data_IF_419733717156
#
_entry.id   IF_419733717156
#
_cell.length_a   1.000
_cell.length_b   1.000
_cell.length_c   1.000
_cell.angle_alpha   90.00
_cell.angle_beta   90.00
_cell.angle_gamma   90.00
#
_symmetry.space_group_name_H-M   'P 1'
#
loop_
_entity.id
_entity.type
_entity.pdbx_description
1 polymer ?
#
# COMPACT_ATOMS: atom_id res chain seq x y z
N UNK A 1 1.79 10.82 16.42
CA UNK A 1 1.25 9.98 15.13
C UNK A 1 1.68 10.76 13.98
N UNK A 2 2.58 10.95 13.23
CA UNK A 2 2.77 11.04 12.01
C UNK A 2 2.32 10.76 10.37
N UNK A 3 2.09 10.89 9.67
CA UNK A 3 1.37 10.68 8.72
C UNK A 3 2.53 10.98 7.56
N UNK A 4 2.94 10.32 6.74
CA UNK A 4 3.89 10.61 5.48
C UNK A 4 3.05 10.54 4.45
N UNK A 5 3.51 11.19 3.44
CA UNK A 5 2.56 11.27 1.91
C UNK A 5 3.12 11.57 1.07
N UNK A 6 2.96 10.70 -0.07
CA UNK A 6 4.20 11.17 -1.39
C UNK A 6 3.95 12.69 -1.86
N UNK A 7 4.85 13.07 -2.25
CA UNK A 7 4.59 14.16 -3.32
C UNK A 7 3.65 14.13 -4.43
N UNK A 8 3.27 15.69 -4.58
CA UNK A 8 3.17 15.81 -6.20
C UNK A 8 4.41 15.78 -6.88
N UNK A 9 4.32 15.14 -8.22
CA UNK A 9 5.48 15.11 -9.27
C UNK A 9 5.94 16.50 -9.84
N UNK A 10 4.78 17.42 -9.68
CA UNK A 10 5.11 18.71 -10.25
C UNK A 10 5.65 19.79 -9.06
N UNK A 11 5.37 19.79 -7.95
CA UNK A 11 5.26 20.30 -6.72
C UNK A 11 5.73 19.39 -5.46
N UNK A 12 7.09 18.99 -5.26
CA UNK A 12 7.64 18.94 -4.33
C UNK A 12 7.10 18.86 -2.73
N UNK A 13 6.54 20.25 -2.33
CA UNK A 13 5.94 20.73 -1.22
C UNK A 13 5.16 20.76 -1.01
N UNK A 14 3.77 19.82 -1.91
CA UNK A 14 2.50 19.42 -1.96
C UNK A 14 2.73 17.85 -2.02
N UNK A 15 1.52 17.04 -1.08
CA UNK A 15 1.20 15.80 -1.09
C UNK A 15 0.59 15.76 -2.60
N UNK A 16 0.56 14.58 -3.25
CA UNK A 16 0.19 14.18 -4.38
C UNK A 16 -1.45 14.77 -4.18
N UNK A 17 -2.11 15.33 -5.21
CA UNK A 17 -3.59 15.70 -5.58
C UNK A 17 -4.45 14.50 -4.87
N UNK A 18 -4.79 13.65 -4.90
CA UNK A 18 -5.35 12.17 -4.43
C UNK A 18 -4.93 12.53 -3.03
N UNK A 19 -3.97 13.03 -2.20
CA UNK A 19 -4.15 12.86 -0.11
C UNK A 19 -4.09 14.29 -0.01
N UNK A 20 -3.90 15.26 -0.95
CA UNK A 20 -4.21 16.73 -0.50
C UNK A 20 -5.14 17.47 0.59
N UNK A 21 -5.98 16.63 0.22
CA UNK A 21 -7.45 17.03 0.87
C UNK A 21 -7.16 16.41 2.49
N UNK A 22 -6.76 15.21 2.50
CA UNK A 22 -7.04 14.13 3.42
C UNK A 22 -5.53 14.79 4.39
N UNK A 23 -4.68 15.67 3.99
CA UNK A 23 -3.28 15.76 4.47
C UNK A 23 -3.47 17.03 5.28
N UNK A 24 -3.95 17.91 4.76
CA UNK A 24 -4.84 19.67 5.45
C UNK A 24 -6.08 19.36 5.71
N UNK A 25 -7.07 17.92 6.08
CA UNK A 25 -7.71 17.98 7.36
C UNK A 25 -6.74 17.56 8.49
N UNK A 26 -5.62 16.00 8.25
CA UNK A 26 -5.14 15.99 9.14
C UNK A 26 -4.21 16.92 10.16
N UNK A 27 -3.55 18.17 9.27
CA UNK A 27 -3.05 19.12 10.06
C UNK A 27 -4.26 20.16 10.80
N UNK A 28 -5.27 20.24 10.52
CA UNK A 28 -6.27 21.18 10.87
C UNK A 28 -6.85 20.19 12.59
N UNK A 29 -6.46 18.55 12.36
CA UNK A 29 -6.60 17.84 13.46
C UNK A 29 -5.59 18.34 14.06
N UNK A 30 -4.56 18.44 13.80
CA UNK A 30 -2.53 19.00 14.92
C UNK A 30 -2.05 18.02 14.44
N UNK A 31 -2.72 16.87 13.27
CA UNK A 31 -1.69 15.31 13.08
C UNK A 31 -0.05 15.94 12.17
N UNK A 32 0.56 15.57 12.59
CA UNK A 32 1.99 15.93 12.24
C UNK A 32 1.86 15.27 10.67
N UNK A 33 2.25 16.56 9.62
CA UNK A 33 2.43 15.44 8.15
C UNK A 33 3.78 16.06 7.39
N UNK A 34 4.08 14.96 6.84
CA UNK A 34 5.42 15.17 6.19
C UNK A 34 4.84 14.73 4.77
N UNK A 35 5.73 14.73 3.50
CA UNK A 35 5.71 14.62 2.19
C UNK A 35 6.98 14.01 1.90
N UNK A 36 7.55 13.32 0.74
CA UNK A 36 8.68 13.27 0.62
C UNK A 36 8.21 12.54 -1.51
N UNK A 37 9.17 12.63 -1.89
CA UNK A 37 9.23 12.55 -3.00
C UNK A 37 9.51 11.31 -3.56
N UNK A 38 8.17 10.50 -4.28
CA UNK A 38 8.17 9.39 -4.98
C UNK A 38 9.25 9.29 -5.65
N UNK A 39 9.38 9.86 -6.82
CA UNK A 39 10.41 9.70 -7.47
C UNK A 39 11.66 9.66 -7.52
N UNK A 40 12.25 10.92 -6.17
CA UNK A 40 13.32 11.51 -5.47
C UNK A 40 13.58 9.70 -5.06
N UNK A 41 12.44 9.38 -4.28
CA UNK A 41 12.66 7.81 -3.14
C UNK A 41 13.11 6.71 -4.79
N UNK A 42 12.13 6.84 -5.39
CA UNK A 42 13.08 5.37 -6.30
C UNK A 42 13.71 5.74 -6.84
N UNK A 43 14.45 6.62 -7.41
CA UNK A 43 16.30 7.05 -7.74
C UNK A 43 16.92 7.03 -6.73
N UNK A 44 16.83 6.57 -5.43
CA UNK A 44 17.77 6.06 -4.49
C UNK A 44 18.21 7.41 -3.33
N UNK A 45 16.97 8.78 -3.53
CA UNK A 45 17.24 10.12 -3.15
C UNK A 45 16.10 9.90 -1.84
N UNK A 46 16.46 10.60 -0.79
CA UNK A 46 15.67 10.21 0.86
C UNK A 46 15.68 11.29 0.79
N UNK A 47 14.64 12.08 0.36
CA UNK A 47 14.73 13.90 1.31
C UNK A 47 12.33 13.91 1.57
N UNK A 48 12.52 14.59 2.67
CA UNK A 48 11.26 14.77 3.87
C UNK A 48 11.31 16.43 3.71
N UNK A 49 10.13 17.03 3.18
CA UNK A 49 10.33 18.99 3.36
C UNK A 49 9.95 18.76 4.87
N UNK A 50 9.13 17.84 5.93
CA UNK A 50 9.63 18.10 7.11
C UNK A 50 10.04 16.89 7.80
N UNK A 51 11.22 17.30 8.73
CA UNK A 51 11.83 15.95 9.52
C UNK A 51 10.76 15.19 10.58
N UNK A 52 10.68 13.86 10.36
CA UNK A 52 9.82 13.23 11.09
C UNK A 52 10.35 13.43 12.59
N UNK A 53 9.96 13.29 13.42
CA UNK A 53 10.00 13.53 14.84
C UNK A 53 10.49 12.19 15.30
N UNK A 54 11.94 12.23 16.25
CA UNK A 54 12.40 11.35 16.40
C UNK A 54 11.36 10.59 17.60
N UNK A 55 11.48 8.62 17.96
CA UNK A 55 10.46 7.92 18.53
C UNK A 55 9.20 8.09 18.26
N UNK A 56 8.85 8.83 16.70
CA UNK A 56 7.10 9.07 16.01
C UNK A 56 7.14 7.50 15.62
N UNK A 57 5.71 7.64 16.07
CA UNK A 57 5.02 6.50 14.78
C UNK A 57 4.46 7.07 13.62
N UNK A 58 4.95 6.49 12.62
CA UNK A 58 4.71 7.02 10.94
C UNK A 58 3.94 6.57 10.57
N UNK A 59 2.45 6.90 10.00
CA UNK A 59 1.46 6.05 9.11
C UNK A 59 1.91 6.49 7.32
N UNK A 60 2.22 5.71 6.34
CA UNK A 60 2.31 5.52 4.98
C UNK A 60 1.45 5.90 4.42
N UNK A 61 0.44 7.03 3.91
CA UNK A 61 -0.33 7.20 3.35
C UNK A 61 -0.29 7.35 1.73
N UNK A 62 -0.24 6.46 1.18
CA UNK A 62 0.28 6.77 -0.25
C UNK A 62 -0.17 5.66 -1.57
N UNK A 63 0.11 5.87 -2.69
CA UNK A 63 -0.01 4.91 -3.47
C UNK A 63 0.80 3.64 -3.00
N UNK A 64 0.32 2.54 -3.53
CA UNK A 64 1.22 0.88 -3.01
C UNK A 64 2.11 0.29 -4.11
N UNK A 65 3.06 0.70 -2.66
CA UNK A 65 4.60 0.55 -2.95
C UNK A 65 4.57 -1.05 -2.99
N UNK A 66 5.40 -1.40 -4.19
CA UNK A 66 6.31 -3.12 -4.09
C UNK A 66 6.78 -3.06 -2.42
N UNK A 67 6.50 -4.41 -2.21
CA UNK A 67 7.21 -4.98 -0.93
C UNK A 67 8.72 -4.50 -0.61
N UNK A 68 9.57 -4.72 -1.76
CA UNK A 68 11.44 -4.51 -1.35
C UNK A 68 11.20 -3.27 -1.73
N UNK A 69 10.70 -2.21 -1.90
CA UNK A 69 10.19 -0.28 -1.67
C UNK A 69 9.45 0.11 -0.30
N UNK A 70 8.71 -0.39 -0.13
CA UNK A 70 8.08 -0.39 1.40
C UNK A 70 9.55 -1.11 2.31
N UNK A 71 9.72 -1.88 2.00
CA UNK A 71 10.94 -2.02 2.88
C UNK A 71 12.07 -1.03 3.48
N UNK A 72 12.59 -0.90 1.94
CA UNK A 72 13.68 0.71 1.94
C UNK A 72 12.82 1.78 2.73
N UNK A 73 11.32 1.80 2.17
CA UNK A 73 11.64 3.43 2.79
C UNK A 73 11.60 2.78 4.86
N UNK A 74 10.85 1.58 4.92
CA UNK A 74 11.27 1.64 6.68
C UNK A 74 12.19 1.99 6.96
N UNK A 75 13.30 1.40 6.45
CA UNK A 75 14.80 1.66 6.81
C UNK A 75 15.26 2.90 6.77
N UNK A 76 14.54 3.77 5.88
CA UNK A 76 15.13 5.35 5.76
C UNK A 76 14.03 6.27 6.42
N UNK A 77 12.49 5.53 6.82
CA UNK A 77 12.18 6.22 8.15
C UNK A 77 13.13 6.08 9.45
N UNK A 78 13.31 4.76 10.07
CA UNK A 78 13.95 3.79 10.98
C UNK A 78 15.33 4.97 10.74
N UNK A 79 16.19 5.45 10.21
CA UNK A 79 17.37 6.32 9.78
C UNK A 79 17.14 7.53 10.38
N UNK A 80 15.78 8.18 10.55
CA UNK A 80 15.35 9.77 10.88
C UNK A 80 15.49 9.06 12.21
N UNK A 81 14.80 7.97 13.00
CA UNK A 81 14.83 8.24 14.28
C UNK A 81 12.98 7.74 14.94
N UNK A 82 12.42 7.55 13.61
CA UNK A 82 11.13 7.06 13.36
C UNK A 82 11.21 5.66 13.58
N UNK A 83 9.37 5.46 13.30
CA UNK A 83 9.05 4.42 12.64
C UNK A 83 7.82 3.91 12.26
N UNK A 84 7.76 3.08 11.28
CA UNK A 84 6.41 2.70 10.60
C UNK A 84 4.92 2.04 11.50
N UNK A 85 4.60 2.34 11.92
CA UNK A 85 3.16 1.86 12.17
C UNK A 85 3.32 0.31 11.55
N UNK A 86 3.07 -0.07 10.42
CA UNK A 86 2.69 -1.57 9.83
C UNK A 86 4.21 -1.71 9.30
N UNK A 87 4.66 -2.62 9.64
CA UNK A 87 5.90 -3.65 9.65
C UNK A 87 6.45 -3.77 8.08
N UNK A 88 7.24 -3.78 7.67
CA UNK A 88 7.66 -4.22 6.11
C UNK A 88 6.69 -6.20 5.97
N UNK A 89 6.86 -6.75 7.04
CA UNK A 89 6.22 -7.88 7.08
C UNK A 89 4.71 -8.02 7.22
N UNK A 90 4.07 -7.32 7.89
CA UNK A 90 2.13 -6.84 8.02
C UNK A 90 1.86 -6.15 6.20
N UNK A 91 2.71 -5.43 6.20
CA UNK A 91 2.38 -4.66 4.73
C UNK A 91 2.60 -5.67 3.19
N UNK A 92 3.54 -6.47 3.52
CA UNK A 92 4.00 -7.80 2.50
C UNK A 92 2.56 -8.79 2.92
N UNK A 93 1.71 -9.26 3.78
CA UNK A 93 0.66 -9.87 3.90
C UNK A 93 -0.33 -9.26 3.56
N UNK A 94 -0.44 -8.10 3.45
CA UNK A 94 -1.57 -7.75 2.51
C UNK A 94 -1.87 -7.09 1.36
N UNK A 95 -0.39 -7.35 0.73
CA UNK A 95 -0.14 -7.62 -0.67
C UNK A 95 -0.38 -8.40 -1.37
N UNK A 96 -0.84 -10.02 -0.53
CA UNK A 96 -0.52 -10.98 -1.15
C UNK A 96 -2.56 -11.47 -1.52
N UNK A 97 -3.06 -10.61 -1.43
CA UNK A 97 -4.25 -10.56 -2.15
C UNK A 97 -4.64 -10.23 -3.58
N UNK A 98 -3.14 -9.52 -3.82
CA UNK A 98 -3.24 -9.42 -5.29
C UNK A 98 -2.61 -10.44 -6.12
N UNK A 99 -1.36 -11.31 -5.19
CA UNK A 99 -0.84 -12.49 -5.60
C UNK A 99 -2.03 -13.09 -5.74
N UNK A 100 -2.70 -13.67 -6.90
CA UNK A 100 -3.85 -15.01 -6.97
C UNK A 100 -3.27 -15.81 -6.97
N UNK A 101 -2.91 -16.63 -5.64
CA UNK A 101 -3.19 -18.18 -5.82
C UNK A 101 -4.26 -19.20 -6.81
N UNK A 102 -4.69 -18.38 -7.28
CA UNK A 102 -5.62 -18.73 -8.32
C UNK A 102 -5.29 -19.45 -9.56
N UNK A 103 -4.63 -20.54 -9.27
CA UNK A 103 -4.45 -21.46 -10.70
C UNK A 103 -5.92 -21.63 -11.17
N UNK A 104 -7.04 -20.48 -11.43
CA UNK A 104 -8.16 -20.71 -12.12
C UNK A 104 -7.98 -21.35 -13.20
N UNK A 105 -7.17 -21.59 -14.30
CA UNK A 105 -6.93 -22.17 -15.60
C UNK A 105 -7.10 -23.51 -15.42
N UNK A 106 -6.97 -24.58 -14.65
CA UNK A 106 -7.28 -25.60 -14.40
C UNK A 106 -8.25 -26.36 -13.56
N UNK A 107 -9.09 -25.17 -12.70
CA UNK A 107 -10.22 -26.16 -12.27
C UNK A 107 -11.54 -27.23 -13.11
N UNK A 108 -11.16 -27.82 -13.19
CA UNK A 108 -12.42 -28.98 -13.69
C UNK A 108 -13.58 -28.44 -14.02
N UNK A 109 -14.36 -27.70 -15.12
CA UNK A 109 -15.65 -26.91 -15.35
C UNK A 109 -16.43 -28.24 -14.65
N UNK A 110 -17.51 -27.62 -13.63
CA UNK A 110 -18.19 -28.37 -13.24
C UNK A 110 -19.78 -28.55 -14.12
N UNK A 111 -19.54 -29.28 -15.06
CA UNK A 111 -20.86 -29.38 -15.99
C UNK A 111 -20.73 -30.80 -16.74
N UNK A 112 -19.33 -31.63 -16.46
CA UNK A 112 -19.80 -32.78 -17.07
C UNK A 112 -20.17 -34.45 -16.07
N UNK A 113 -21.10 -33.84 -14.90
CA UNK A 113 -21.48 -34.82 -14.18
C UNK A 113 -22.92 -34.43 -13.77
N UNK A 114 -23.87 -34.59 -14.65
CA UNK A 114 -25.60 -35.11 -14.30
C UNK A 114 -25.16 -36.09 -14.75
N UNK A 115 -25.72 -37.08 -14.02
CA UNK A 115 -26.01 -38.64 -14.63
C UNK A 115 -27.62 -38.30 -15.43
N UNK A 116 -27.60 -38.71 -16.94
CA UNK A 116 -28.65 -38.75 -17.80
C UNK A 116 -29.62 -39.81 -16.80
N UNK A 117 -30.69 -39.20 -16.55
CA UNK A 117 -31.70 -39.76 -15.95
C UNK A 117 -32.29 -40.30 -16.98
N UNK A 118 -32.68 -42.08 -17.33
CA UNK A 118 -33.14 -42.74 -18.30
C UNK A 118 -34.66 -42.46 -18.11
N UNK A 119 -35.68 -41.66 -18.67
CA UNK A 119 -36.75 -42.01 -18.63
C UNK A 119 -37.36 -43.36 -18.66
N UNK A 120 -38.00 -43.90 -18.15
CA UNK A 120 -39.06 -45.20 -18.27
C UNK A 120 -40.06 -44.92 -19.42
N UNK A 121 -40.02 -46.28 -20.73
CA UNK A 121 -40.73 -46.07 -21.60
C UNK A 121 -41.79 -46.44 -20.60
N UNK A 122 -43.18 -45.92 -21.45
CA UNK A 122 -44.89 -46.09 -21.20
C UNK A 122 -44.77 -47.72 -22.34
N UNK A 123 -45.15 -48.38 -21.76
CA UNK A 123 -46.28 -49.66 -22.03
C UNK A 123 -47.17 -49.79 -21.48
#
# INVERSE_FOLDING_TARGET
MHILYPSDPYNPRQADDFYERERLAANAATIKTSVFSLEGFEAGRWQVNTPLEAGATVVYRGWMLRASAYESLAELVARDGARLLTSPNQYTLTHHLQRGTGSWRNAPRARDSLPRQRMPSAS
#
